data_IF_374462772940
#
_entry.id   IF_374462772940
#
_cell.length_a   1.000
_cell.length_b   1.000
_cell.length_c   1.000
_cell.angle_alpha   90.00
_cell.angle_beta   90.00
_cell.angle_gamma   90.00
#
_symmetry.space_group_name_H-M   'P 1'
#
loop_
_entity.id
_entity.type
_entity.pdbx_description
1 polymer ?
#
# COMPACT_ATOMS: atom_id res chain seq x y z
N UNK A 1 27.09 -20.32 -20.96
CA UNK A 1 25.95 -20.88 -21.49
C UNK A 1 24.51 -20.59 -20.62
N UNK A 2 23.62 -19.46 -20.74
CA UNK A 2 22.35 -19.12 -19.85
C UNK A 2 21.61 -20.51 -19.95
N UNK A 3 21.53 -20.73 -19.04
CA UNK A 3 20.50 -21.96 -19.00
C UNK A 3 19.22 -21.56 -19.21
N UNK A 4 18.31 -21.86 -19.89
CA UNK A 4 17.05 -20.94 -20.06
C UNK A 4 15.91 -22.24 -19.56
N UNK A 5 15.65 -21.10 -18.09
CA UNK A 5 14.67 -21.66 -17.33
C UNK A 5 13.70 -22.08 -17.67
N UNK A 6 12.92 -23.29 -17.29
CA UNK A 6 12.01 -23.88 -18.26
C UNK A 6 10.67 -22.67 -18.34
N UNK A 7 10.15 -22.52 -18.67
CA UNK A 7 8.49 -21.92 -18.20
C UNK A 7 7.73 -22.89 -17.17
N UNK A 8 7.31 -22.02 -16.13
CA UNK A 8 6.24 -22.88 -15.31
C UNK A 8 5.00 -21.92 -15.13
N UNK A 9 4.37 -22.45 -16.27
CA UNK A 9 3.27 -21.94 -16.69
C UNK A 9 2.01 -22.06 -15.42
N UNK A 10 1.27 -21.30 -14.97
CA UNK A 10 0.07 -21.25 -13.95
C UNK A 10 -0.74 -21.04 -14.41
N UNK A 11 -2.13 -21.39 -13.90
CA UNK A 11 -3.19 -20.57 -14.10
C UNK A 11 -3.96 -19.91 -12.67
N UNK A 12 -3.50 -18.44 -12.43
CA UNK A 12 -3.76 -18.14 -10.92
C UNK A 12 -4.29 -16.92 -10.86
N UNK A 13 -4.51 -16.13 -9.90
CA UNK A 13 -5.59 -14.87 -9.24
C UNK A 13 -3.76 -14.24 -8.66
N UNK A 14 -4.16 -12.69 -8.44
CA UNK A 14 -3.92 -12.11 -7.73
C UNK A 14 -3.48 -12.05 -5.99
N UNK A 15 -4.85 -12.40 -5.28
CA UNK A 15 -4.63 -13.23 -4.24
C UNK A 15 -4.25 -14.01 -3.61
N UNK A 16 -3.55 -15.35 -4.53
CA UNK A 16 -2.43 -16.63 -4.31
C UNK A 16 -1.08 -15.92 -4.50
N UNK A 17 -0.65 -15.08 -5.10
CA UNK A 17 0.31 -14.64 -5.07
C UNK A 17 0.91 -13.68 -3.50
N UNK A 18 -0.18 -12.77 -3.49
CA UNK A 18 -0.33 -11.91 -2.29
C UNK A 18 -0.02 -12.88 -1.10
N UNK A 19 -0.96 -14.21 -0.42
CA UNK A 19 -0.80 -14.61 0.30
C UNK A 19 0.45 -15.12 0.52
N UNK A 20 1.42 -15.93 -0.71
CA UNK A 20 2.40 -16.70 -0.83
C UNK A 20 3.77 -15.42 -0.36
N UNK A 21 3.52 -14.56 -1.18
CA UNK A 21 4.15 -13.74 -0.78
C UNK A 21 4.63 -12.82 0.45
N UNK A 22 2.96 -13.09 1.06
CA UNK A 22 3.32 -12.27 2.53
C UNK A 22 3.68 -13.52 3.57
N UNK A 23 3.47 -14.85 3.15
CA UNK A 23 4.23 -15.78 4.36
C UNK A 23 5.34 -16.15 3.64
N UNK A 24 6.10 -15.72 2.78
CA UNK A 24 7.49 -15.81 2.14
C UNK A 24 8.32 -14.89 2.78
N UNK A 25 7.60 -13.57 2.94
CA UNK A 25 8.19 -12.11 3.61
C UNK A 25 8.63 -12.38 5.16
N UNK A 26 7.81 -13.11 5.68
CA UNK A 26 8.06 -13.51 7.18
C UNK A 26 6.66 -12.94 7.59
N UNK A 27 5.58 -12.52 7.09
CA UNK A 27 4.03 -12.73 7.72
C UNK A 27 4.05 -14.20 8.61
N UNK A 28 3.54 -14.18 10.02
CA UNK A 28 3.20 -15.02 10.98
C UNK A 28 1.88 -15.27 11.18
N UNK A 29 1.04 -14.28 11.03
CA UNK A 29 -0.33 -14.91 11.16
C UNK A 29 -1.47 -14.17 10.62
N UNK A 30 -2.32 -14.57 9.47
CA UNK A 30 -3.56 -13.94 9.25
C UNK A 30 -4.83 -13.88 10.01
N UNK A 31 -5.40 -12.32 10.00
CA UNK A 31 -6.54 -12.18 11.19
C UNK A 31 -7.88 -11.34 10.39
N UNK A 32 -8.71 -11.69 10.17
CA UNK A 32 -9.80 -11.27 8.86
C UNK A 32 -10.82 -11.80 9.50
N UNK A 33 -12.01 -11.02 8.59
CA UNK A 33 -13.20 -11.43 8.62
C UNK A 33 -13.67 -11.42 7.46
N UNK A 34 -14.23 -12.33 6.94
CA UNK A 34 -14.73 -12.56 5.31
C UNK A 34 -15.43 -11.41 4.74
N UNK A 35 -14.84 -10.39 3.79
CA UNK A 35 -15.74 -9.80 3.26
C UNK A 35 -15.68 -9.62 1.76
N UNK A 36 -16.11 -9.02 0.75
CA UNK A 36 -16.12 -9.34 -0.65
C UNK A 36 -15.83 -7.96 -1.16
N UNK A 37 -14.28 -8.02 -2.08
CA UNK A 37 -13.85 -9.13 -2.78
C UNK A 37 -12.60 -9.51 -2.21
N UNK A 38 -12.01 -9.76 -0.95
CA UNK A 38 -11.16 -10.16 -0.33
C UNK A 38 -11.46 -11.48 0.12
N UNK A 39 -12.24 -12.37 -0.59
CA UNK A 39 -12.42 -13.73 0.17
C UNK A 39 -11.38 -14.59 -0.69
N UNK A 40 -10.85 -14.61 -1.55
CA UNK A 40 -9.87 -15.19 -1.84
C UNK A 40 -8.41 -15.13 -1.33
N UNK A 41 -8.08 -13.96 -0.57
CA UNK A 41 -7.32 -13.55 0.19
C UNK A 41 -7.55 -14.83 1.83
N UNK A 42 -8.81 -14.07 2.27
CA UNK A 42 -9.23 -14.80 3.47
C UNK A 42 -8.92 -16.45 3.26
N UNK A 43 -9.67 -17.16 1.93
CA UNK A 43 -9.65 -18.50 1.99
C UNK A 43 -8.04 -18.89 1.73
N UNK A 44 -7.45 -18.61 0.85
CA UNK A 44 -6.11 -19.25 0.35
C UNK A 44 -4.91 -18.51 1.67
N UNK A 45 -5.25 -17.57 2.69
CA UNK A 45 -4.85 -17.43 3.82
C UNK A 45 -4.82 -18.87 5.42
N UNK A 46 -6.12 -19.16 4.97
CA UNK A 46 -6.24 -20.25 5.48
C UNK A 46 -5.73 -21.58 5.47
N UNK A 47 -5.27 -21.75 4.30
CA UNK A 47 -4.48 -23.04 3.77
C UNK A 47 -3.01 -22.72 3.79
N UNK A 48 -2.33 -21.80 3.82
CA UNK A 48 -0.85 -21.06 4.23
C UNK A 48 0.00 -20.38 4.91
N UNK A 49 -1.58 -19.68 5.25
CA UNK A 49 -0.55 -18.91 7.05
C UNK A 49 -0.41 -20.08 7.92
N UNK A 50 1.08 -20.11 8.76
CA UNK A 50 0.78 -20.62 10.13
C UNK A 50 -0.15 -20.56 11.34
N UNK A 51 -0.31 -19.51 11.36
CA UNK A 51 -1.92 -19.35 11.85
C UNK A 51 -2.40 -18.75 11.57
N UNK A 52 -3.97 -18.69 11.46
CA UNK A 52 -5.15 -18.06 11.33
C UNK A 52 -6.30 -18.06 11.97
N UNK A 53 -6.68 -16.56 12.18
CA UNK A 53 -7.85 -16.08 12.76
C UNK A 53 -9.43 -15.84 12.63
N UNK A 54 -10.50 -16.36 12.89
CA UNK A 54 -11.32 -15.55 11.86
C UNK A 54 -11.58 -14.61 13.04
N UNK A 55 -12.16 -13.32 12.94
CA UNK A 55 -12.82 -12.04 13.64
C UNK A 55 -13.89 -12.37 13.78
N UNK A 56 -14.32 -12.04 14.83
CA UNK A 56 -16.26 -11.36 14.26
C UNK A 56 -16.44 -10.37 13.66
N UNK A 57 -15.60 -9.09 13.57
CA UNK A 57 -15.43 -8.28 12.61
C UNK A 57 -14.28 -7.61 12.81
N UNK A 58 -14.31 -6.62 11.96
CA UNK A 58 -13.05 -5.70 11.53
C UNK A 58 -12.22 -5.07 12.45
N UNK A 59 -13.21 -4.80 13.52
CA UNK A 59 -12.38 -3.88 14.62
C UNK A 59 -11.71 -4.81 15.50
N UNK A 60 -12.38 -5.86 15.76
CA UNK A 60 -11.45 -7.53 16.54
C UNK A 60 -10.64 -7.57 15.58
N UNK A 61 -10.40 -7.61 14.66
CA UNK A 61 -9.55 -8.43 13.93
C UNK A 61 -8.67 -7.48 13.57
N UNK A 62 -8.29 -6.50 13.78
CA UNK A 62 -6.96 -5.14 14.32
C UNK A 62 -6.71 -5.16 15.48
N UNK A 63 -7.71 -5.19 16.57
CA UNK A 63 -7.10 -5.37 17.63
C UNK A 63 -6.35 -6.53 17.93
N UNK A 64 -6.94 -7.64 17.65
CA UNK A 64 -5.97 -8.85 17.22
C UNK A 64 -4.68 -8.95 17.24
N UNK A 65 -4.68 -8.09 15.39
CA UNK A 65 -3.39 -7.71 15.08
C UNK A 65 -1.93 -7.27 15.78
N UNK A 66 -3.14 -6.19 17.01
CA UNK A 66 -1.89 -5.37 17.73
C UNK A 66 -1.26 -6.12 18.60
N UNK A 67 -2.34 -6.82 19.01
CA UNK A 67 -1.90 -8.01 19.95
C UNK A 67 0.01 -9.07 19.38
N UNK A 68 -0.62 -9.62 18.05
CA UNK A 68 0.43 -9.83 17.32
C UNK A 68 1.63 -9.37 17.13
N UNK A 69 1.08 -8.60 16.56
CA UNK A 69 2.71 -7.56 16.37
C UNK A 69 3.43 -7.06 17.30
N UNK A 70 2.74 -7.34 18.81
CA UNK A 70 3.26 -6.99 20.28
C UNK A 70 4.44 -8.02 20.50
N UNK A 71 4.18 -8.88 19.92
CA UNK A 71 4.47 -10.30 20.08
C UNK A 71 5.70 -10.76 19.36
N UNK A 72 5.70 -9.94 17.91
CA UNK A 72 7.12 -10.02 17.16
C UNK A 72 6.23 -10.61 15.95
N UNK A 73 5.37 -11.13 15.73
CA UNK A 73 4.55 -11.84 14.84
C UNK A 73 3.95 -10.82 13.89
N UNK A 74 4.49 -10.97 12.46
CA UNK A 74 3.67 -9.95 11.48
C UNK A 74 2.33 -10.13 10.94
N UNK A 75 1.06 -9.57 11.68
CA UNK A 75 -0.07 -9.72 11.18
C UNK A 75 -0.30 -9.23 9.83
N UNK A 76 -0.78 -10.17 9.26
CA UNK A 76 -1.56 -9.74 8.04
C UNK A 76 -3.48 -9.70 7.83
N UNK A 77 -4.03 -8.55 7.23
CA UNK A 77 -5.22 -8.67 7.03
C UNK A 77 -5.93 -8.18 5.66
N UNK A 78 -7.00 -8.50 5.29
CA UNK A 78 -7.52 -8.29 4.21
C UNK A 78 -9.25 -7.65 3.95
N UNK A 79 -9.46 -6.49 3.47
CA UNK A 79 -10.92 -6.06 3.84
C UNK A 79 -11.15 -5.05 2.25
N UNK A 80 -12.37 -4.84 2.95
CA UNK A 80 -12.79 -3.70 1.75
C UNK A 80 -13.18 -2.40 2.51
N UNK A 81 -13.86 -1.40 1.71
CA UNK A 81 -13.59 0.08 2.25
C UNK A 81 -14.89 -0.38 3.50
N UNK A 82 -16.11 -1.37 3.43
CA UNK A 82 -16.53 -0.75 4.77
C UNK A 82 -15.54 -1.27 5.92
N UNK A 83 -15.12 -2.56 5.94
CA UNK A 83 -13.97 -2.50 6.87
C UNK A 83 -13.13 -1.50 7.35
N UNK A 84 -12.29 -1.58 6.23
CA UNK A 84 -11.27 -0.47 6.18
C UNK A 84 -11.94 0.75 7.29
N UNK A 85 -13.13 0.94 7.33
CA UNK A 85 -13.67 2.07 7.86
C UNK A 85 -13.58 2.28 9.05
N UNK A 86 -14.22 0.83 9.54
CA UNK A 86 -13.94 0.23 10.41
C UNK A 86 -12.80 -0.04 11.51
N UNK A 87 -12.01 -0.23 10.94
CA UNK A 87 -10.32 -0.69 11.45
C UNK A 87 -9.65 1.24 11.68
N UNK A 88 -10.13 2.22 10.98
CA UNK A 88 -9.11 3.59 11.00
C UNK A 88 -9.06 3.85 12.19
N UNK A 89 -9.54 3.59 13.36
CA UNK A 89 -9.13 3.75 15.47
C UNK A 89 -8.20 3.18 15.32
N UNK A 90 -8.39 1.82 15.39
CA UNK A 90 -7.13 0.31 15.86
C UNK A 90 -5.89 1.07 14.74
N UNK A 91 -5.71 1.81 13.08
CA UNK A 91 -4.92 2.02 12.64
C UNK A 91 -4.39 2.68 13.19
N UNK A 92 -4.64 4.02 13.74
CA UNK A 92 -4.43 4.93 14.46
C UNK A 92 -3.36 4.29 15.79
N UNK A 93 -4.04 3.87 16.54
CA UNK A 93 -3.34 3.04 17.76
C UNK A 93 -2.42 2.43 17.38
N UNK A 94 -2.17 1.60 16.05
CA UNK A 94 -1.11 1.02 15.78
C UNK A 94 0.07 1.80 15.14
N UNK A 95 -0.45 2.66 14.84
CA UNK A 95 0.64 3.77 13.97
C UNK A 95 1.19 4.19 15.24
N UNK A 96 0.74 4.75 16.61
CA UNK A 96 0.96 5.45 17.57
C UNK A 96 1.80 4.56 18.33
N UNK A 97 1.60 3.23 18.33
CA UNK A 97 1.80 1.93 19.41
C UNK A 97 3.28 1.18 18.26
N UNK A 98 3.85 2.18 17.26
CA UNK A 98 4.76 1.68 16.01
C UNK A 98 4.36 0.76 16.62
N UNK A 99 3.45 -0.48 16.27
CA UNK A 99 2.95 -1.75 16.05
C UNK A 99 3.35 -2.06 13.86
N UNK A 100 3.95 -3.38 13.61
CA UNK A 100 4.07 -3.35 12.28
C UNK A 100 2.84 -4.22 11.91
N UNK A 101 1.79 -3.98 11.04
CA UNK A 101 1.08 -4.60 10.49
C UNK A 101 0.99 -4.49 8.54
N UNK A 102 0.20 -5.13 7.70
CA UNK A 102 -0.10 -5.05 6.72
C UNK A 102 -1.33 -5.64 6.48
N UNK A 103 -2.45 -4.57 6.30
CA UNK A 103 -3.23 -4.47 5.53
C UNK A 103 -3.87 -4.06 3.67
N UNK A 104 -4.20 -5.64 3.93
CA UNK A 104 -4.75 -5.20 2.55
C UNK A 104 -5.86 -5.07 1.89
N UNK A 105 -6.39 -3.72 1.13
CA UNK A 105 -7.53 -3.03 0.77
C UNK A 105 -7.79 -3.07 -0.65
N UNK A 106 -8.97 -4.64 -0.54
CA UNK A 106 -9.32 -5.09 -2.07
C UNK A 106 -10.92 -3.62 -2.06
N UNK A 107 -10.48 -2.99 -3.42
CA UNK A 107 -10.89 -1.90 -3.44
C UNK A 107 -12.37 -2.21 -4.29
N UNK A 108 -13.71 -1.63 -3.91
CA UNK A 108 -15.03 -2.04 -4.79
C UNK A 108 -15.75 -0.69 -4.86
N UNK A 109 -16.76 -0.63 -5.59
CA UNK A 109 -17.87 0.47 -5.89
C UNK A 109 -18.60 0.64 -4.75
N UNK A 110 -18.19 2.21 -3.58
CA UNK A 110 -18.96 2.82 -2.75
C UNK A 110 -20.07 3.18 -3.10
N UNK A 111 -20.78 4.48 -3.03
CA UNK A 111 -20.54 4.62 -0.83
C UNK A 111 -20.96 2.98 -0.43
N UNK A 112 -20.52 3.14 1.00
CA UNK A 112 -20.66 2.49 1.85
C UNK A 112 -20.79 0.71 1.48
N UNK A 113 -21.88 -0.33 1.24
CA UNK A 113 -21.90 -1.43 1.25
C UNK A 113 -21.84 -1.23 -1.05
N UNK A 114 -22.42 -0.22 -1.21
CA UNK A 114 -21.99 -0.15 -2.88
C UNK A 114 -22.62 -1.67 -3.53
N UNK A 115 -21.79 -1.69 -4.05
CA UNK A 115 -21.26 -3.15 -5.28
C UNK A 115 -20.29 -3.83 -4.92
N UNK A 116 -20.49 -4.77 -4.21
CA UNK A 116 -19.60 -5.62 -3.79
C UNK A 116 -18.79 -6.09 -4.94
N UNK A 117 -19.50 -6.70 -5.94
CA UNK A 117 -18.45 -7.40 -7.05
C UNK A 117 -18.50 -6.21 -8.12
N UNK A 118 -18.45 -4.89 -8.26
CA UNK A 118 -18.04 -4.51 -9.13
C UNK A 118 -16.67 -3.51 -8.18
N UNK A 119 -15.43 -3.50 -9.00
CA UNK A 119 -13.91 -2.82 -9.00
C UNK A 119 -14.28 -1.24 -8.78
N UNK A 120 -13.63 -0.88 -8.13
CA UNK A 120 -13.26 0.87 -8.03
C UNK A 120 -11.92 1.34 -7.62
N UNK A 121 -11.75 2.35 -7.80
CA UNK A 121 -10.62 3.20 -7.04
C UNK A 121 -10.90 4.48 -6.33
N UNK A 122 -11.92 4.21 -5.28
CA UNK A 122 -12.76 5.34 -4.73
C UNK A 122 -12.53 5.60 -2.91
N UNK A 123 -11.35 4.34 -2.45
CA UNK A 123 -10.87 4.69 -1.43
C UNK A 123 -9.31 5.40 -0.96
N UNK A 124 -8.99 6.13 -2.16
CA UNK A 124 -7.53 6.51 -2.26
C UNK A 124 -7.55 8.05 -0.84
N UNK A 125 -8.87 9.00 -0.99
CA UNK A 125 -9.17 9.90 -0.15
C UNK A 125 -8.76 8.98 1.70
N UNK A 126 -9.82 8.86 1.63
CA UNK A 126 -9.89 7.94 2.70
C UNK A 126 -8.56 7.31 3.64
N UNK A 127 -8.25 6.61 2.78
CA UNK A 127 -6.51 5.95 2.54
C UNK A 127 -5.34 7.08 3.09
N UNK A 128 -5.55 8.29 1.97
CA UNK A 128 -4.60 9.38 2.80
C UNK A 128 -5.00 10.17 3.95
N UNK A 129 -6.65 10.50 4.41
CA UNK A 129 -6.82 10.44 5.58
C UNK A 129 -7.07 9.61 6.56
N UNK A 130 -7.01 8.46 6.64
CA UNK A 130 -6.76 7.73 7.63
C UNK A 130 -6.20 7.80 9.28
N UNK A 131 -4.77 8.38 8.80
CA UNK A 131 -4.10 8.71 10.51
C UNK A 131 -4.22 10.48 10.64
N UNK A 132 -5.20 10.37 12.19
CA UNK A 132 -5.38 11.91 12.15
C UNK A 132 -4.24 12.35 12.56
N UNK A 133 -4.61 14.14 12.22
CA UNK A 133 -3.06 14.79 12.19
C UNK A 133 -2.21 14.72 11.13
N UNK A 134 -2.67 14.23 10.38
CA UNK A 134 -1.75 14.53 9.06
C UNK A 134 -0.41 13.39 8.56
N UNK A 135 -0.63 12.34 9.45
CA UNK A 135 0.28 11.40 9.41
C UNK A 135 0.26 10.59 8.45
N UNK A 136 1.54 10.38 7.21
CA UNK A 136 1.72 9.73 6.36
C UNK A 136 1.54 7.91 6.56
N UNK A 137 0.78 7.49 6.04
CA UNK A 137 0.27 5.68 5.79
C UNK A 137 0.95 5.45 4.71
N UNK A 138 2.59 4.71 4.93
CA UNK A 138 2.40 4.36 3.74
C UNK A 138 1.91 2.90 2.83
N UNK A 139 1.98 3.57 1.56
CA UNK A 139 0.49 2.60 0.73
C UNK A 139 1.17 1.75 -0.40
N UNK A 140 1.05 0.74 -1.23
CA UNK A 140 1.75 0.56 -1.96
C UNK A 140 0.26 0.10 -3.16
N UNK A 141 0.12 0.31 -4.46
CA UNK A 141 -1.02 0.14 -4.99
C UNK A 141 -0.26 -1.13 -6.26
N UNK A 142 -0.83 -2.03 -6.41
CA UNK A 142 -0.93 -3.18 -7.00
C UNK A 142 -1.51 -2.67 -8.72
N UNK A 143 -0.32 -3.13 -9.15
CA UNK A 143 -0.91 -2.78 -11.07
C UNK A 143 -0.90 -3.69 -12.12
N UNK A 144 -0.38 -5.03 -11.62
CA UNK A 144 -0.08 -6.23 -12.27
C UNK A 144 0.32 -7.32 -11.64
N UNK A 145 0.47 -8.59 -12.18
CA UNK A 145 0.78 -9.82 -11.04
C UNK A 145 2.27 -9.70 -10.69
N UNK A 146 2.92 -9.15 -11.02
CA UNK A 146 4.04 -9.34 -10.77
C UNK A 146 4.22 -8.19 -9.29
N UNK A 147 3.67 -7.53 -9.35
CA UNK A 147 2.91 -6.40 -8.33
C UNK A 147 2.35 -6.90 -7.19
N UNK A 148 1.97 -8.07 -7.59
CA UNK A 148 1.13 -9.13 -6.42
C UNK A 148 2.14 -9.57 -6.06
N UNK A 149 3.43 -10.05 -5.97
CA UNK A 149 4.16 -10.97 -5.65
C UNK A 149 5.45 -9.93 -4.66
N UNK A 150 5.44 -8.62 -5.76
CA UNK A 150 6.79 -7.49 -5.68
C UNK A 150 6.57 -6.44 -4.34
N UNK A 151 5.40 -6.08 -4.19
CA UNK A 151 4.90 -5.20 -3.59
C UNK A 151 4.58 -5.55 -2.53
N UNK A 152 4.14 -7.34 -2.25
CA UNK A 152 3.65 -7.87 -1.20
C UNK A 152 4.91 -8.02 -0.52
N UNK A 153 6.14 -8.20 -1.22
CA UNK A 153 7.68 -8.45 0.17
C UNK A 153 7.21 -6.88 0.46
N UNK A 154 7.96 -6.07 -0.20
CA UNK A 154 8.03 -4.68 -0.01
C UNK A 154 7.19 -4.28 1.50
N UNK A 155 5.78 -4.25 1.00
CA UNK A 155 4.49 -4.18 2.09
C UNK A 155 4.73 -4.65 3.57
N UNK A 156 5.72 -5.95 3.60
CA UNK A 156 5.80 -6.84 4.66
C UNK A 156 7.30 -6.29 5.30
N UNK A 157 8.21 -5.98 4.65
CA UNK A 157 9.58 -5.12 4.93
C UNK A 157 9.33 -4.08 5.00
N UNK A 158 8.78 -2.91 4.57
CA UNK A 158 8.24 -1.67 4.98
C UNK A 158 7.84 -1.88 6.42
N UNK A 159 6.34 -2.71 6.52
CA UNK A 159 6.33 -2.89 7.76
C UNK A 159 6.89 -2.90 9.28
N UNK A 160 7.92 -3.77 8.97
CA UNK A 160 8.73 -4.27 9.86
C UNK A 160 9.84 -3.36 10.13
N UNK A 161 10.32 -2.86 9.37
CA UNK A 161 11.66 -1.71 8.91
C UNK A 161 11.28 -0.76 9.59
N UNK A 162 10.05 -0.04 9.35
CA UNK A 162 9.72 1.14 9.59
C UNK A 162 8.77 0.99 11.03
N UNK A 163 8.59 0.08 11.81
CA UNK A 163 7.61 -0.10 12.59
C UNK A 163 6.30 0.47 13.13
N UNK A 164 5.68 0.05 11.22
CA UNK A 164 4.30 1.27 11.38
C UNK A 164 3.44 0.12 10.46
N UNK A 165 1.71 0.11 10.50
CA UNK A 165 0.97 -0.33 9.58
C UNK A 165 1.36 0.62 8.00
N UNK A 166 1.17 -0.81 7.26
CA UNK A 166 1.11 -0.59 5.57
C UNK A 166 -0.29 -0.32 5.29
N UNK A 167 -0.43 -0.02 4.14
CA UNK A 167 -1.47 -0.33 3.28
C UNK A 167 -1.08 -0.85 2.16
N UNK A 168 -1.64 -2.33 1.61
CA UNK A 168 -1.17 -2.91 0.18
C UNK A 168 -2.76 -2.78 -0.77
N UNK A 169 -2.83 -1.74 -1.75
CA UNK A 169 -4.00 -1.72 -1.78
C UNK A 169 -4.28 -2.24 -3.39
N UNK A 170 -5.25 -2.67 -3.52
CA UNK A 170 -6.03 -3.24 -4.94
C UNK A 170 -7.26 -3.21 -5.06
N UNK A 171 -7.44 -3.27 -6.52
CA UNK A 171 -8.87 -3.43 -7.08
C UNK A 171 -9.46 -4.99 -6.62
N UNK A 172 -10.92 -4.95 -6.78
CA UNK A 172 -11.51 -6.57 -7.06
C UNK A 172 -10.87 -7.55 -8.41
N UNK A 173 -10.54 -6.53 -9.15
CA UNK A 173 -10.53 -7.52 -10.86
C UNK A 173 -8.92 -7.69 -10.67
N UNK A 174 -7.81 -6.91 -10.38
CA UNK A 174 -6.36 -7.40 -9.61
C UNK A 174 -6.34 -8.85 -8.75
N UNK A 175 -7.16 -8.70 -8.09
CA UNK A 175 -6.70 -9.51 -7.12
C UNK A 175 -8.06 -11.32 -7.38
N UNK A 176 -8.68 -11.36 -7.85
CA UNK A 176 -9.43 -11.90 -8.16
C UNK A 176 -9.56 -12.87 -9.68
N UNK A 177 -9.19 -11.84 -10.80
CA UNK A 177 -9.08 -12.73 -12.59
C UNK A 177 -7.82 -13.43 -11.98
N UNK A 178 -7.96 -14.50 -12.92
CA UNK A 178 -7.35 -15.78 -13.17
C UNK A 178 -6.76 -15.50 -14.66
N UNK A 179 -5.62 -15.44 -14.61
CA UNK A 179 -4.62 -15.54 -15.36
C UNK A 179 -3.59 -16.38 -15.84
N UNK A 180 -2.89 -16.62 -16.87
CA UNK A 180 -2.02 -17.37 -16.99
C UNK A 180 -0.79 -16.82 -17.63
N UNK A 181 0.41 -17.00 -15.82
CA UNK A 181 1.25 -16.02 -15.27
C UNK A 181 2.67 -17.75 -15.56
N UNK A 182 3.59 -17.35 -15.49
CA UNK A 182 4.96 -18.14 -15.93
C UNK A 182 5.66 -17.67 -14.08
N UNK A 183 5.42 -18.73 -13.33
CA UNK A 183 5.92 -18.79 -12.27
C UNK A 183 7.12 -18.99 -11.93
N UNK A 184 8.41 -19.17 -13.34
CA UNK A 184 10.33 -19.12 -13.08
C UNK A 184 10.15 -17.81 -12.99
N UNK A 185 8.82 -16.46 -13.68
CA UNK A 185 9.43 -15.29 -13.17
C UNK A 185 9.28 -14.42 -12.05
N UNK A 186 8.76 -15.32 -10.86
CA UNK A 186 9.13 -15.01 -9.42
C UNK A 186 10.34 -14.78 -8.93
N UNK A 187 10.27 -13.73 -7.96
CA UNK A 187 11.97 -13.38 -7.39
C UNK A 187 12.17 -14.35 -6.09
N UNK A 188 13.00 -15.06 -6.08
CA UNK A 188 13.34 -15.05 -4.07
C UNK A 188 12.62 -14.42 -3.30
N UNK A 189 11.82 -15.19 -2.69
CA UNK A 189 11.50 -13.80 -1.25
C UNK A 189 12.47 -14.04 0.05
N UNK A 190 13.06 -13.08 0.84
CA UNK A 190 13.88 -13.53 2.23
C UNK A 190 12.88 -12.94 3.14
N UNK A 191 12.66 -13.63 3.99
CA UNK A 191 12.37 -12.92 5.34
C UNK A 191 12.79 -11.80 5.98
N UNK A 192 12.03 -10.75 6.32
CA UNK A 192 12.00 -9.37 6.68
C UNK A 192 12.83 -9.80 7.99
N UNK A 193 13.48 -8.84 8.65
CA UNK A 193 14.50 -8.72 9.94
C UNK A 193 14.05 -7.45 11.00
N UNK A 194 13.51 -8.37 11.80
CA UNK A 194 13.27 -6.87 13.23
C UNK A 194 14.59 -6.89 13.35
N UNK A 195 14.68 -5.36 13.50
CA UNK A 195 15.59 -4.25 14.28
C UNK A 195 15.57 -4.64 15.62
N UNK A 196 16.09 -5.80 16.42
CA UNK A 196 15.95 -6.22 18.12
C UNK A 196 16.75 -5.13 18.79
N UNK A 197 16.52 -4.87 19.80
CA UNK A 197 16.86 -3.99 21.47
C UNK A 197 17.79 -5.39 21.52
N UNK A 198 19.29 -4.64 21.71
CA UNK A 198 20.55 -5.19 22.03
C UNK A 198 20.53 -6.20 23.33
N UNK A 199 19.87 -5.84 24.38
CA UNK A 199 19.79 -6.38 25.40
C UNK A 199 21.34 -5.64 26.67
N UNK A 200 21.52 -4.48 25.79
CA UNK A 200 23.22 -4.41 26.99
C UNK A 200 22.59 -3.18 27.64
N UNK A 201 21.51 -1.43 27.26
CA UNK A 201 21.59 -0.73 28.50
C UNK A 201 19.72 -1.27 28.46
N UNK A 202 19.11 0.09 29.34
CA UNK A 202 17.82 -0.12 29.79
C UNK A 202 17.25 0.35 28.59
N UNK A 203 16.11 -0.85 28.34
CA UNK A 203 15.46 -0.47 27.24
C UNK A 203 14.16 0.47 27.68
N UNK A 204 14.53 1.25 26.24
CA UNK A 204 13.30 2.19 26.19
C UNK A 204 12.31 1.96 24.91
N UNK A 205 11.06 1.64 24.63
CA UNK A 205 10.53 1.13 23.77
C UNK A 205 10.37 2.18 23.11
N UNK A 206 10.61 3.60 22.73
CA UNK A 206 10.42 4.73 22.08
C UNK A 206 11.59 5.40 21.84
N UNK A 207 12.98 5.08 22.36
CA UNK A 207 14.10 5.93 22.19
C UNK A 207 14.56 5.23 20.74
N UNK A 208 15.15 6.33 19.77
CA UNK A 208 15.86 5.87 18.87
C UNK A 208 17.07 6.81 18.75
N UNK A 209 18.04 6.14 17.70
CA UNK A 209 18.90 6.83 17.06
C UNK A 209 18.28 7.82 15.76
N UNK A 210 19.69 7.99 15.12
CA UNK A 210 19.51 9.34 13.97
C UNK A 210 18.28 8.73 13.01
N UNK A 211 18.17 7.09 12.63
CA UNK A 211 17.10 6.56 12.02
C UNK A 211 15.73 7.05 12.60
N UNK A 212 15.35 7.20 13.58
CA UNK A 212 13.79 7.74 14.26
C UNK A 212 13.58 6.26 14.32
N UNK A 213 13.94 4.92 13.88
CA UNK A 213 13.27 3.55 14.74
C UNK A 213 13.43 3.38 15.40
N UNK A 214 12.61 3.18 16.48
CA UNK A 214 13.25 2.49 17.89
C UNK A 214 13.64 1.53 17.46
N UNK A 215 13.91 0.25 18.56
CA UNK A 215 14.40 -0.88 18.73
C UNK A 215 13.44 -1.89 19.39
N UNK A 216 12.86 -2.93 19.13
CA UNK A 216 11.72 -4.01 19.27
C UNK A 216 12.24 -4.85 20.27
N UNK A 217 11.21 -4.96 20.72
CA UNK A 217 11.33 -6.11 22.30
C UNK A 217 9.68 -6.25 22.28
N UNK A 218 9.88 -8.02 22.22
CA UNK A 218 8.28 -8.75 22.41
C UNK A 218 7.74 -8.13 23.99
N UNK A 219 6.42 -8.56 24.18
CA UNK A 219 5.91 -8.39 25.57
C UNK A 219 6.09 -9.89 25.77
N UNK A 220 6.01 -10.56 25.20
CA UNK A 220 6.80 -12.00 25.99
C UNK A 220 8.10 -12.64 26.41
N UNK A 221 9.07 -11.38 26.43
CA UNK A 221 10.34 -11.20 26.96
C UNK A 221 10.07 -11.08 28.34
N UNK A 222 10.47 -11.43 29.03
CA UNK A 222 10.91 -11.09 30.95
C UNK A 222 11.68 -10.53 32.02
N UNK A 223 13.18 -9.62 31.06
CA UNK A 223 14.00 -8.99 31.38
C UNK A 223 13.91 -7.71 31.46
N UNK A 224 13.24 -7.19 30.52
CA UNK A 224 12.37 -5.69 30.54
C UNK A 224 11.25 -5.29 30.15
N UNK A 225 10.96 -4.32 30.65
CA UNK A 225 9.74 -3.85 30.82
C UNK A 225 9.61 -3.09 29.03
N UNK A 226 8.38 -4.05 28.58
CA UNK A 226 8.03 -3.29 27.07
C UNK A 226 6.18 -3.04 27.76
N UNK A 227 6.43 -1.69 27.09
CA UNK A 227 5.21 -0.67 26.64
C UNK A 227 4.64 -0.38 25.26
N UNK A 228 3.32 -0.82 25.05
CA UNK A 228 3.18 -0.27 23.98
C UNK A 228 1.93 0.75 23.65
N UNK A 229 1.78 2.19 23.23
CA UNK A 229 1.37 3.12 24.15
C UNK A 229 0.69 4.07 23.12
N UNK A 230 -0.68 3.72 22.75
CA UNK A 230 -1.34 4.25 22.15
C UNK A 230 -2.07 5.93 22.54
N UNK A 231 -1.88 6.58 23.27
CA UNK A 231 -1.74 7.98 23.72
C UNK A 231 -0.20 8.62 23.68
N UNK A 232 -0.38 10.50 23.51
CA UNK A 232 0.93 10.66 23.76
C UNK A 232 1.69 10.20 25.13
N UNK A 233 2.77 10.32 24.72
CA UNK A 233 3.88 9.09 25.47
C UNK A 233 5.46 9.97 25.36
N UNK A 234 6.02 9.34 26.41
CA UNK A 234 7.37 10.28 26.25
C UNK A 234 8.48 8.43 25.74
N UNK A 235 9.77 8.91 25.99
CA UNK A 235 10.62 7.70 24.90
C UNK A 235 10.61 6.57 25.77
N UNK A 236 9.83 6.52 27.24
CA UNK A 236 9.46 4.67 28.42
C UNK A 236 8.48 4.80 27.77
N UNK A 237 7.74 5.13 27.04
CA UNK A 237 5.96 4.43 26.88
C UNK A 237 5.26 5.40 27.93
N UNK A 238 5.49 5.79 28.71
CA UNK A 238 4.65 6.76 29.71
C UNK A 238 3.94 7.85 29.24
N UNK A 239 2.45 7.70 29.40
CA UNK A 239 1.51 8.29 28.89
C UNK A 239 1.51 9.76 29.34
N UNK A 240 1.67 10.64 28.54
CA UNK A 240 2.17 12.13 28.72
C UNK A 240 1.25 13.22 27.95
N UNK A 241 0.91 14.21 28.51
CA UNK A 241 -0.31 15.14 27.68
C UNK A 241 0.30 15.90 26.94
N UNK A 242 0.75 17.00 26.76
CA UNK A 242 1.12 18.01 25.69
C UNK A 242 2.41 18.38 26.53
N UNK A 243 3.54 17.17 26.83
CA UNK A 243 4.83 17.63 27.49
C UNK A 243 5.61 18.35 26.18
N UNK A 244 6.84 18.44 26.11
CA UNK A 244 7.64 18.80 24.90
C UNK A 244 8.13 17.32 24.60
N UNK A 245 8.52 16.71 25.23
CA UNK A 245 8.98 15.23 25.24
C UNK A 245 8.14 14.49 24.44
N UNK A 246 6.33 14.21 24.56
CA UNK A 246 5.63 13.61 24.49
C UNK A 246 5.21 14.01 23.04
N UNK A 247 5.22 15.71 22.50
CA UNK A 247 5.00 15.88 21.29
C UNK A 247 6.06 15.81 20.36
N UNK A 248 7.50 15.74 20.91
CA UNK A 248 8.51 15.61 20.03
C UNK A 248 8.74 13.94 19.63
N UNK A 249 8.30 13.32 20.71
CA UNK A 249 7.83 12.02 19.79
C UNK A 249 6.42 11.64 18.70
N UNK A 250 5.63 12.09 19.04
CA UNK A 250 4.88 12.58 18.04
C UNK A 250 4.80 12.47 16.88
N UNK A 251 5.73 14.29 16.71
CA UNK A 251 6.51 14.24 15.67
C UNK A 251 7.21 13.73 14.75
N UNK A 252 8.19 12.92 15.99
CA UNK A 252 8.88 11.99 15.23
C UNK A 252 8.51 10.82 14.22
N UNK A 253 7.02 10.53 14.45
CA UNK A 253 6.71 9.20 14.05
C UNK A 253 6.15 10.28 12.32
N UNK A 254 5.67 11.14 11.68
CA UNK A 254 6.12 11.61 10.84
C UNK A 254 7.60 11.97 10.29
N UNK A 255 8.37 12.73 11.00
CA UNK A 255 9.59 12.76 10.45
C UNK A 255 10.31 11.33 9.88
N UNK A 256 9.90 10.18 10.87
CA UNK A 256 10.14 8.80 10.93
C UNK A 256 9.79 8.66 9.03
N UNK A 257 8.76 8.32 9.03
CA UNK A 257 8.43 8.19 7.38
C UNK A 257 8.71 8.94 6.43
N UNK A 258 8.46 10.65 6.52
CA UNK A 258 9.31 10.89 5.38
C UNK A 258 10.60 10.92 5.39
N UNK A 259 11.69 10.74 6.25
CA UNK A 259 12.98 10.15 6.07
C UNK A 259 13.27 8.75 5.51
N UNK A 260 12.33 8.29 5.18
CA UNK A 260 12.77 6.67 4.65
C UNK A 260 11.83 6.64 3.61
N UNK A 261 11.02 7.60 2.86
CA UNK A 261 9.94 7.63 2.04
C UNK A 261 10.46 7.01 0.79
N UNK A 262 12.00 7.47 0.60
CA UNK A 262 12.96 7.18 -0.37
C UNK A 262 12.96 5.45 -1.05
N UNK A 263 13.12 5.19 0.99
CA UNK A 263 13.28 2.95 0.36
C UNK A 263 12.20 2.29 0.38
N UNK A 264 11.44 3.08 0.14
CA UNK A 264 9.58 2.32 -0.65
C UNK A 264 9.18 3.14 -1.19
N UNK A 265 10.12 4.22 -2.33
CA UNK A 265 9.31 4.54 -3.33
C UNK A 265 9.14 3.80 -4.43
N UNK A 266 8.22 3.22 -4.95
CA UNK A 266 7.79 2.06 -6.32
C UNK A 266 7.35 2.77 -7.13
N UNK A 267 7.29 3.07 -8.62
CA UNK A 267 6.73 3.12 -9.82
C UNK A 267 6.92 2.85 -11.03
N UNK A 268 6.56 2.62 -12.18
CA UNK A 268 7.22 2.21 -13.54
C UNK A 268 7.23 3.77 -14.04
N UNK A 269 8.44 3.90 -15.01
CA UNK A 269 8.65 5.04 -15.70
C UNK A 269 9.01 4.93 -17.40
N UNK A 270 7.99 4.39 -17.86
CA UNK A 270 8.32 4.45 -19.48
C UNK A 270 8.63 5.74 -20.51
N UNK A 271 8.85 6.25 -20.38
CA UNK A 271 9.95 7.25 -20.96
C UNK A 271 10.38 6.98 -22.25
N UNK A 272 9.68 7.98 -23.43
CA UNK A 272 9.60 8.73 -24.20
C UNK A 272 10.27 9.30 -24.90
N UNK A 273 11.76 9.32 -25.69
CA UNK A 273 12.10 10.68 -26.23
C UNK A 273 11.47 11.43 -26.66
N UNK A 274 11.40 12.77 -26.43
CA UNK A 274 10.74 13.87 -26.84
C UNK A 274 9.05 13.75 -27.16
N UNK A 275 8.43 12.86 -26.25
CA UNK A 275 7.34 13.43 -26.02
C UNK A 275 6.88 14.30 -24.78
N UNK A 276 5.82 15.22 -25.53
CA UNK A 276 5.28 16.38 -24.74
C UNK A 276 4.45 16.01 -23.85
N UNK A 277 3.56 15.00 -23.76
CA UNK A 277 2.44 14.13 -22.93
C UNK A 277 2.77 13.08 -22.36
N UNK A 278 2.11 13.15 -20.70
CA UNK A 278 2.64 11.71 -20.40
C UNK A 278 1.27 11.17 -19.63
N UNK A 279 1.02 10.22 -19.95
CA UNK A 279 -0.11 9.45 -19.05
C UNK A 279 0.10 9.01 -17.67
N UNK A 280 -0.70 9.04 -16.97
CA UNK A 280 -0.45 8.19 -15.38
C UNK A 280 -1.08 7.60 -14.77
N UNK A 281 -0.96 6.42 -14.10
CA UNK A 281 -2.18 5.98 -13.74
C UNK A 281 -1.70 4.83 -12.57
N UNK A 282 -3.13 3.84 -11.72
CA UNK A 282 -2.15 3.11 -10.99
C UNK A 282 -3.46 1.89 -11.17
N UNK A 283 -2.83 0.99 -10.10
CA UNK A 283 -4.08 0.24 -9.85
C UNK A 283 -4.52 -0.61 -11.08
N UNK A 284 -5.66 -0.99 -11.22
CA UNK A 284 -6.14 -1.87 -12.57
C UNK A 284 -6.20 -0.95 -14.06
N UNK A 285 -6.41 0.30 -13.67
CA UNK A 285 -6.59 1.10 -14.93
C UNK A 285 -4.88 1.03 -15.09
N UNK A 286 -4.39 1.30 -14.70
CA UNK A 286 -2.90 0.80 -15.50
C UNK A 286 -2.81 0.61 -16.77
N UNK A 287 -3.82 -0.88 -16.60
CA UNK A 287 -3.85 -2.09 -17.93
C UNK A 287 -4.39 -1.05 -18.90
N UNK A 288 -5.57 -0.08 -18.95
CA UNK A 288 -5.88 0.33 -19.94
C UNK A 288 -4.59 1.24 -20.06
N UNK A 289 -4.08 2.11 -19.34
CA UNK A 289 -3.00 3.05 -19.74
C UNK A 289 -1.65 2.32 -20.55
N UNK A 290 -1.60 1.08 -20.16
CA UNK A 290 -0.15 1.17 -20.68
C UNK A 290 -1.00 0.51 -22.56
N UNK A 291 -1.84 -0.09 -22.69
CA UNK A 291 -2.70 -0.59 -23.77
C UNK A 291 -2.84 0.99 -24.57
N UNK A 292 -2.95 1.71 -24.50
CA UNK A 292 -3.55 3.27 -24.44
C UNK A 292 -2.22 4.18 -25.19
N UNK A 293 -1.34 3.74 -24.12
CA UNK A 293 -0.11 4.73 -24.86
C UNK A 293 0.75 3.53 -25.82
N UNK A 294 0.74 2.53 -25.80
CA UNK A 294 0.98 1.58 -26.70
C UNK A 294 0.11 1.76 -28.13
N UNK A 295 -0.88 1.66 -28.03
CA UNK A 295 -1.82 2.28 -29.39
C UNK A 295 -0.83 4.09 -30.22
N UNK A 296 -1.04 4.23 -29.03
CA UNK A 296 -0.44 6.01 -29.55
C UNK A 296 0.59 6.02 -30.32
N UNK A 297 1.74 5.38 -29.18
CA UNK A 297 3.41 4.98 -30.03
C UNK A 297 3.20 4.34 -31.57
N UNK A 298 2.46 3.16 -31.97
CA UNK A 298 2.00 2.99 -33.17
C UNK A 298 1.19 3.66 -34.41
N UNK A 299 0.70 4.43 -33.59
CA UNK A 299 0.14 6.25 -34.43
C UNK A 299 1.28 7.26 -34.49
N UNK A 300 2.28 6.24 -33.86
CA UNK A 300 3.32 7.74 -34.73
C UNK A 300 3.42 9.05 -33.50
N UNK A 301 2.60 8.94 -32.35
CA UNK A 301 2.65 9.96 -30.83
C UNK A 301 3.72 9.51 -30.15
N UNK A 302 3.98 10.54 -29.53
CA UNK A 302 5.17 10.34 -28.62
C UNK A 302 4.34 10.71 -27.40
N UNK A 303 4.01 9.61 -26.15
CA UNK A 303 3.46 9.60 -24.87
C UNK A 303 4.50 9.14 -24.29
N UNK A 304 5.27 9.18 -23.10
CA UNK A 304 5.29 8.54 -22.22
C UNK A 304 4.18 8.05 -20.90
N UNK A 305 4.77 7.47 -20.27
CA UNK A 305 3.77 6.66 -19.11
C UNK A 305 4.41 6.53 -18.14
N UNK A 306 3.45 6.90 -16.63
CA UNK A 306 3.73 6.48 -15.23
C UNK A 306 2.88 5.82 -14.78
N UNK A 307 3.45 4.76 -14.07
CA UNK A 307 2.12 4.03 -13.02
C UNK A 307 2.88 3.98 -11.91
N UNK A 308 2.12 4.94 -10.87
CA UNK A 308 2.06 4.80 -9.34
C UNK A 308 1.96 3.54 -8.96
N UNK A 309 3.26 3.22 -8.16
CA UNK A 309 2.92 1.96 -6.93
C UNK A 309 3.05 2.40 -5.39
N UNK A 310 3.94 2.80 -5.33
CA UNK A 310 3.63 4.20 -3.65
C UNK A 310 2.66 5.23 -4.01
N UNK A 311 1.68 5.32 -3.54
CA UNK A 311 0.62 6.30 -3.26
C UNK A 311 1.00 7.24 -2.16
N UNK A 312 1.20 6.67 -0.54
CA UNK A 312 1.69 7.36 -0.18
C UNK A 312 2.52 7.12 1.54
N UNK A 313 3.29 8.69 1.39
CA UNK A 313 3.05 9.73 1.35
C UNK A 313 3.19 9.93 0.24
N UNK A 314 3.05 10.62 -0.67
CA UNK A 314 3.16 11.13 -2.38
C UNK A 314 4.35 11.87 -2.65
N UNK A 315 4.96 10.68 -3.76
CA UNK A 315 6.16 10.90 -3.99
C UNK A 315 6.60 12.53 -4.35
N UNK A 316 7.41 12.88 -3.78
CA UNK A 316 7.81 14.42 -4.30
C UNK A 316 8.30 13.88 -6.13
N UNK A 317 9.18 12.33 -6.54
CA UNK A 317 9.43 12.18 -7.62
C UNK A 317 8.14 12.20 -8.67
N UNK A 318 6.94 12.06 -8.51
CA UNK A 318 6.01 12.41 -9.28
C UNK A 318 6.07 13.78 -9.73
N UNK A 319 6.28 14.60 -9.02
CA UNK A 319 6.02 15.91 -9.32
C UNK A 319 6.88 16.27 -9.96
N UNK A 320 8.31 15.87 -9.99
CA UNK A 320 9.72 16.05 -10.70
C UNK A 320 9.38 15.42 -12.45
N UNK A 321 8.89 14.04 -12.07
CA UNK A 321 8.77 13.62 -13.76
C UNK A 321 7.22 14.71 -14.44
N UNK A 322 6.15 15.22 -13.85
CA UNK A 322 4.74 15.24 -14.03
C UNK A 322 5.01 16.97 -14.39
N UNK A 323 6.33 17.85 -14.16
CA UNK A 323 6.34 19.10 -14.58
C UNK A 323 7.56 19.67 -15.65
N UNK A 324 7.90 18.31 -16.20
CA UNK A 324 8.54 17.92 -17.38
C UNK A 324 7.79 17.82 -18.88
N UNK A 325 6.35 17.95 -18.57
CA UNK A 325 5.23 17.86 -19.51
C UNK A 325 4.37 18.50 -19.89
N UNK A 326 4.17 19.19 -21.13
CA UNK A 326 2.96 20.25 -21.22
C UNK A 326 1.74 19.54 -21.17
N UNK A 327 1.62 18.61 -21.21
CA UNK A 327 0.26 17.57 -21.00
C UNK A 327 0.61 16.62 -20.31
N UNK A 328 -0.43 16.23 -19.34
CA UNK A 328 -0.34 15.52 -18.56
C UNK A 328 -1.67 14.81 -18.17
N UNK A 329 -2.33 13.25 -18.11
CA UNK A 329 -3.59 12.68 -18.58
C UNK A 329 -3.83 11.75 -16.94
N UNK A 330 -4.13 11.86 -16.33
CA UNK A 330 -4.52 10.97 -15.42
C UNK A 330 -5.72 10.22 -15.61
N UNK A 331 -5.14 9.06 -15.43
CA UNK A 331 -7.12 8.05 -15.85
C UNK A 331 -6.95 7.23 -14.32
N UNK A 332 -8.33 7.64 -13.71
CA UNK A 332 -8.35 6.87 -12.46
C UNK A 332 -9.67 6.24 -12.21
N UNK A 333 -10.64 4.98 -11.76
CA UNK A 333 -11.66 5.02 -11.28
C UNK A 333 -12.41 5.47 -10.39
N UNK A 334 -12.55 6.51 -10.17
CA UNK A 334 -13.55 7.25 -9.27
C UNK A 334 -14.41 8.50 -9.83
N UNK A 335 -15.45 9.11 -9.21
CA UNK A 335 -16.02 10.42 -10.02
C UNK A 335 -14.97 11.55 -10.41
N UNK A 336 -14.56 11.49 -8.99
CA UNK A 336 -13.80 13.32 -9.00
C UNK A 336 -12.66 13.10 -9.08
N UNK A 337 -11.85 12.28 -9.86
CA UNK A 337 -10.12 12.51 -9.57
C UNK A 337 -9.63 12.29 -8.45
N UNK A 338 -9.86 11.53 -7.69
CA UNK A 338 -9.34 11.66 -6.15
C UNK A 338 -7.62 11.74 -6.16
N UNK A 339 -6.94 11.17 -6.79
CA UNK A 339 -5.38 11.30 -6.74
C UNK A 339 -4.80 12.50 -7.68
N UNK A 340 -5.67 12.85 -8.58
CA UNK A 340 -5.19 14.18 -9.13
C UNK A 340 -5.52 15.19 -8.05
N UNK A 341 -6.66 14.78 -7.56
CA UNK A 341 -7.38 16.23 -6.72
C UNK A 341 -5.71 16.28 -5.30
N UNK A 342 -5.54 15.35 -4.76
CA UNK A 342 -4.39 15.06 -4.14
C UNK A 342 -2.80 15.25 -4.96
N UNK A 343 -2.65 15.32 -5.37
CA UNK A 343 -1.19 16.05 -6.26
C UNK A 343 -1.20 17.54 -6.71
N UNK A 344 -2.70 17.64 -7.02
CA UNK A 344 -2.49 19.01 -7.28
C UNK A 344 -3.38 20.30 -6.72
N UNK A 345 -3.93 19.27 -5.55
CA UNK A 345 -4.78 20.21 -5.25
C UNK A 345 -6.47 20.90 -5.74
N UNK A 346 -7.00 21.81 -5.29
CA UNK A 346 -8.56 22.51 -5.79
C UNK A 346 -8.27 22.95 -7.17
N UNK A 347 -7.20 23.95 -7.32
CA UNK A 347 -7.04 24.53 -8.40
C UNK A 347 -5.96 23.95 -9.88
N UNK A 348 -6.50 22.77 -10.24
CA UNK A 348 -5.61 21.33 -11.17
C UNK A 348 -4.96 22.69 -12.21
N UNK A 349 -3.89 22.49 -12.69
CA UNK A 349 -3.29 23.84 -13.83
C UNK A 349 -4.42 23.17 -14.81
N UNK A 350 -4.42 23.41 -16.06
CA UNK A 350 -4.88 23.71 -17.18
C UNK A 350 -4.31 22.12 -18.00
N UNK A 351 -3.24 21.88 -18.16
CA UNK A 351 -2.74 21.20 -18.83
C UNK A 351 -2.63 19.71 -18.12
N UNK A 352 -3.20 19.51 -16.92
CA UNK A 352 -3.44 18.50 -15.68
C UNK A 352 -5.15 18.23 -16.13
N UNK A 353 -5.32 17.01 -17.20
CA UNK A 353 -6.20 16.39 -17.78
C UNK A 353 -6.67 15.13 -16.84
N UNK A 354 -8.10 14.74 -16.81
CA UNK A 354 -8.56 13.27 -16.13
C UNK A 354 -9.83 12.66 -17.09
N UNK A 355 -9.70 11.29 -16.73
CA UNK A 355 -10.16 10.66 -17.55
C UNK A 355 -10.82 9.60 -16.10
N UNK A 356 -11.81 9.57 -16.11
CA UNK A 356 -12.86 9.30 -14.84
C UNK A 356 -13.90 8.79 -15.08
N UNK A 357 -13.79 7.12 -14.69
CA UNK A 357 -15.13 6.50 -14.44
C UNK A 357 -15.75 5.78 -12.87
N UNK A 358 -17.11 5.64 -13.19
CA UNK A 358 -17.70 5.01 -11.92
C UNK A 358 -18.09 3.76 -12.64
N UNK A 359 -18.32 2.36 -11.76
CA UNK A 359 -19.29 1.41 -12.14
C UNK A 359 -18.66 0.17 -13.13
N UNK A 360 -17.24 0.58 -14.05
CA UNK A 360 -16.92 0.40 -15.15
C UNK A 360 -15.79 0.29 -15.14
N UNK A 361 -14.68 -0.20 -15.64
CA UNK A 361 -13.54 -0.23 -16.39
C UNK A 361 -13.53 1.14 -16.86
N UNK A 362 -12.37 1.95 -16.70
CA UNK A 362 -12.08 2.64 -18.04
C UNK A 362 -11.39 2.38 -19.05
N UNK A 363 -11.64 2.55 -20.39
CA UNK A 363 -11.20 1.78 -21.66
C UNK A 363 -9.79 2.87 -22.42
N UNK A 364 -8.99 1.41 -23.03
CA UNK A 364 -8.03 2.79 -23.78
C UNK A 364 -7.91 3.78 -24.69
N UNK A 365 -9.41 3.63 -25.34
CA UNK A 365 -9.71 4.89 -26.14
C UNK A 365 -9.97 5.87 -25.47
N UNK A 366 -10.78 5.73 -24.25
CA UNK A 366 -11.19 6.96 -23.33
C UNK A 366 -9.87 7.88 -23.07
N UNK A 367 -8.73 7.12 -22.93
CA UNK A 367 -7.45 7.81 -22.49
C UNK A 367 -6.47 8.22 -24.00
N UNK A 368 -6.89 7.44 -24.75
CA UNK A 368 -6.44 7.99 -26.02
C UNK A 368 -7.11 9.10 -26.79
N UNK A 369 -8.33 9.42 -26.64
CA UNK A 369 -9.11 10.57 -26.47
C UNK A 369 -9.24 11.38 -25.95
N UNK A 370 -8.38 11.46 -24.48
CA UNK A 370 -7.92 13.32 -23.92
C UNK A 370 -6.78 13.07 -24.51
N UNK A 371 -5.65 12.09 -24.39
CA UNK A 371 -4.31 12.02 -24.89
C UNK A 371 -4.74 13.34 -26.71
N UNK A 372 -5.67 12.45 -27.34
CA UNK A 372 -5.59 12.92 -28.80
C UNK A 372 -6.07 14.83 -28.75
N UNK A 373 -7.27 15.11 -27.41
CA UNK A 373 -7.33 16.45 -27.67
C UNK A 373 -6.67 17.46 -27.62
N UNK A 374 -7.19 18.38 -28.30
CA UNK A 374 -6.03 19.66 -28.31
C UNK A 374 -7.28 20.22 -26.88
N UNK A 375 -6.39 20.87 -26.12
CA UNK A 375 -6.76 21.22 -24.94
C UNK A 375 -6.99 22.52 -24.61
#
# INVERSE_FOLDING_TARGET
>A
MTETSQKQMAFIDGSRLIIEASVRAGAGVYIGYPITPANLLYSYANQRFPAMLAAPDEITALQWMSGYASLGILPVTATAFPGYSLMIESINMAMMMELPMVIILAQRLGPATGTATAGAQGDIAVVHGTVSGGYPLPTFCISNLDDCWELTEKAVKTAISLRTPVVLLSSKEMIMTQMSYDLSKLSEISPAVWKHFDGVSDFKPYETDESLIPDFLPLSQNKHQVRFTASTHNKEGILQNTTPEALANSSRLKAKIEKHAESFLYYDFDHQQGADTVVMSFDITAQAAREAVQRLRSEGRKVSLLIAKTLFPIPEKYHEILDTFSKVVIAEENLGGQYRHLLFGSQIPSHIKGVNAIGRMIQPEEIMKEVKSNG
#
